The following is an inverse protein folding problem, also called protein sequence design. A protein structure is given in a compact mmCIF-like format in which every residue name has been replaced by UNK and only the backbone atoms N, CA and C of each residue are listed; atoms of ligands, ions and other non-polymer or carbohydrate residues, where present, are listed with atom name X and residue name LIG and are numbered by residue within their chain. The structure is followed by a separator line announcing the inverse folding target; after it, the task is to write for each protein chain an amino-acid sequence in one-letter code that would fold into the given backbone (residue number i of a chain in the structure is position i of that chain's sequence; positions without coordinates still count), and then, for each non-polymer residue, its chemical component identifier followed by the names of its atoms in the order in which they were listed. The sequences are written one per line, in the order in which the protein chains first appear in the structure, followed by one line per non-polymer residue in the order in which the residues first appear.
data_IF_270833542328
#
_entry.id   IF_270833542328
#
_cell.length_a   1.000
_cell.length_b   1.000
_cell.length_c   1.000
_cell.angle_alpha   90.00
_cell.angle_beta   90.00
_cell.angle_gamma   90.00
#
_symmetry.space_group_name_H-M   'P 1'
#
loop_
_entity.id
_entity.type
_entity.pdbx_description
1 polymer ?
#
# COMPACT_ATOMS: atom_id res chain seq x y z
N UNK A 1 11.98 -26.46 -14.31
CA UNK A 1 11.30 -26.85 -12.96
C UNK A 1 9.84 -27.71 -13.35
N UNK A 2 9.25 -28.43 -12.82
CA UNK A 2 8.21 -28.75 -12.99
C UNK A 2 6.95 -27.54 -12.93
N UNK A 3 6.16 -27.60 -14.11
CA UNK A 3 5.04 -26.51 -14.24
C UNK A 3 4.32 -26.14 -12.53
N UNK A 4 4.03 -27.34 -12.04
CA UNK A 4 2.83 -27.52 -10.90
C UNK A 4 3.80 -26.40 -9.74
N UNK A 5 4.93 -26.81 -9.59
CA UNK A 5 5.80 -25.82 -8.61
C UNK A 5 5.86 -24.53 -8.88
N UNK A 6 5.19 -23.58 -10.34
CA UNK A 6 5.28 -21.94 -10.56
C UNK A 6 4.27 -21.74 -10.53
N UNK A 7 2.93 -22.64 -10.91
CA UNK A 7 1.15 -22.21 -10.97
C UNK A 7 0.43 -22.65 -9.38
N UNK A 8 0.00 -21.84 -8.45
CA UNK A 8 -0.90 -22.00 -7.38
C UNK A 8 -1.63 -23.06 -7.85
N UNK A 9 -1.79 -24.11 -6.91
CA UNK A 9 -2.86 -25.55 -7.69
C UNK A 9 -4.10 -24.74 -7.25
N UNK A 10 -5.07 -25.20 -8.69
CA UNK A 10 -6.65 -24.56 -8.41
C UNK A 10 -7.11 -22.98 -9.18
N UNK A 11 -6.00 -23.00 -9.78
CA UNK A 11 -6.21 -21.51 -10.42
C UNK A 11 -6.18 -21.58 -12.09
N UNK A 12 -7.08 -21.35 -12.81
CA UNK A 12 -7.11 -21.63 -14.18
C UNK A 12 -6.12 -20.50 -14.95
N UNK A 13 -5.46 -20.91 -16.13
CA UNK A 13 -4.72 -19.85 -16.89
C UNK A 13 -5.22 -18.49 -17.09
N UNK A 14 -6.95 -18.13 -17.08
CA UNK A 14 -7.38 -17.35 -17.43
C UNK A 14 -7.91 -16.22 -16.37
N UNK A 15 -7.99 -16.81 -14.81
CA UNK A 15 -7.78 -16.18 -14.06
C UNK A 15 -6.29 -15.61 -13.49
N UNK A 16 -5.19 -16.74 -13.74
CA UNK A 16 -3.65 -16.45 -14.18
C UNK A 16 -3.87 -14.99 -14.66
N UNK A 17 -4.45 -15.07 -16.00
CA UNK A 17 -4.38 -13.65 -16.80
C UNK A 17 -4.68 -12.81 -16.40
N UNK A 18 -6.04 -12.65 -15.85
CA UNK A 18 -6.25 -11.85 -15.01
C UNK A 18 -5.97 -10.94 -14.03
N UNK A 19 -5.47 -11.63 -13.22
CA UNK A 19 -4.59 -11.39 -11.48
C UNK A 19 -3.26 -10.51 -12.57
N UNK A 20 -2.82 -11.12 -13.80
CA UNK A 20 -1.71 -10.59 -14.66
C UNK A 20 -1.99 -9.18 -14.60
N UNK A 21 -2.79 -9.21 -15.48
CA UNK A 21 -3.49 -7.78 -16.18
C UNK A 21 -3.87 -6.90 -14.91
N UNK A 22 -4.57 -7.51 -13.54
CA UNK A 22 -5.12 -6.57 -12.58
C UNK A 22 -3.47 -5.85 -11.94
N UNK A 23 -2.68 -6.70 -12.01
CA UNK A 23 -0.94 -6.79 -10.98
C UNK A 23 -0.56 -5.54 -11.81
N UNK A 24 -0.70 -5.35 -13.12
CA UNK A 24 -0.13 -4.39 -14.07
C UNK A 24 -0.86 -3.39 -13.89
N UNK A 25 -1.70 -2.90 -14.03
CA UNK A 25 -2.74 -1.79 -13.91
C UNK A 25 -2.52 -0.85 -12.43
N UNK A 26 -2.71 -1.82 -11.57
CA UNK A 26 -2.45 -1.69 -10.21
C UNK A 26 -0.82 -0.67 -9.92
N UNK A 27 0.67 -1.42 -10.95
CA UNK A 27 1.53 -1.11 -10.95
C UNK A 27 1.68 -0.12 -11.87
N UNK A 28 1.37 0.31 -13.24
CA UNK A 28 1.12 1.30 -13.46
C UNK A 28 0.44 2.57 -12.98
N UNK A 29 -0.46 2.55 -12.13
CA UNK A 29 -1.12 3.31 -11.34
C UNK A 29 0.04 3.86 -10.25
N UNK A 30 0.39 3.20 -10.31
CA UNK A 30 1.66 3.58 -8.84
C UNK A 30 2.81 4.39 -9.57
N UNK A 31 3.04 3.73 -10.66
CA UNK A 31 4.04 4.49 -11.26
C UNK A 31 3.66 5.87 -11.85
N UNK A 32 2.73 6.10 -12.34
CA UNK A 32 1.64 7.49 -12.75
C UNK A 32 1.84 8.17 -11.40
N UNK A 33 1.70 7.49 -10.49
CA UNK A 33 1.75 8.50 -9.26
C UNK A 33 3.17 9.12 -8.59
N UNK A 34 3.81 8.06 -8.74
CA UNK A 34 5.08 8.58 -8.31
C UNK A 34 6.04 9.63 -9.08
N UNK A 35 5.11 9.33 -10.33
CA UNK A 35 6.15 10.28 -11.54
C UNK A 35 5.43 11.50 -11.15
N UNK A 36 4.29 12.17 -11.15
CA UNK A 36 3.51 13.06 -11.17
C UNK A 36 3.93 13.93 -9.72
N UNK A 37 4.07 12.50 -8.88
CA UNK A 37 4.01 13.48 -7.15
C UNK A 37 5.88 14.32 -7.61
N UNK A 38 6.69 13.47 -8.31
CA UNK A 38 8.16 13.92 -8.53
C UNK A 38 8.18 15.52 -9.68
N UNK A 39 6.79 15.30 -10.14
CA UNK A 39 6.52 16.44 -11.53
C UNK A 39 5.96 17.97 -10.45
N UNK A 40 5.96 17.58 -9.10
CA UNK A 40 5.45 18.43 -7.88
C UNK A 40 3.89 18.90 -7.93
N UNK A 41 3.11 17.04 -8.57
CA UNK A 41 1.40 17.21 -8.75
C UNK A 41 0.98 16.80 -7.19
N UNK A 42 0.59 17.15 -6.52
CA UNK A 42 -0.75 16.70 -5.55
C UNK A 42 -1.17 15.99 -5.72
N UNK A 43 -0.37 14.24 -5.46
CA UNK A 43 -1.19 12.92 -5.60
C UNK A 43 -2.01 12.35 -4.44
N UNK A 44 -3.20 12.35 -4.41
CA UNK A 44 -3.97 11.86 -2.87
C UNK A 44 -3.92 10.49 -3.54
N UNK A 45 -4.24 9.39 -2.15
CA UNK A 45 -4.42 7.65 -3.02
C UNK A 45 -5.56 7.21 -2.00
N UNK A 46 -6.76 6.85 -2.58
CA UNK A 46 -7.87 6.47 -1.56
C UNK A 46 -7.83 4.78 -1.47
N UNK A 47 -8.49 4.33 -0.65
CA UNK A 47 -8.53 2.79 -0.71
C UNK A 47 -9.93 2.87 -0.11
N UNK A 48 -10.11 1.18 0.71
CA UNK A 48 -10.95 0.23 1.89
C UNK A 48 -10.52 0.33 2.93
N UNK A 49 -9.08 1.27 3.39
CA UNK A 49 -8.74 0.31 4.67
C UNK A 49 -6.99 0.15 4.41
N UNK A 50 -6.79 -0.30 5.30
CA UNK A 50 -5.25 -0.14 5.43
C UNK A 50 -4.80 -1.59 6.30
N UNK A 51 -4.76 -2.83 5.47
CA UNK A 51 -4.40 -4.34 5.80
C UNK A 51 -2.91 -4.29 6.06
N UNK A 52 -2.66 -5.19 8.00
CA UNK A 52 -1.86 -5.43 8.26
C UNK A 52 -1.27 -6.49 7.73
N UNK A 53 0.30 -6.34 6.80
CA UNK A 53 0.51 -6.99 5.53
C UNK A 53 2.08 -8.07 6.86
N UNK A 54 2.67 -7.05 7.80
CA UNK A 54 3.43 -7.83 8.67
C UNK A 54 3.78 -6.75 10.23
N UNK A 55 4.19 -7.44 11.28
CA UNK A 55 4.32 -6.88 12.69
C UNK A 55 5.66 -7.04 12.94
N UNK A 56 6.28 -5.88 12.86
CA UNK A 56 7.79 -5.50 13.78
C UNK A 56 8.27 -6.37 15.14
N UNK A 57 9.06 -7.06 15.41
CA UNK A 57 9.49 -7.87 16.31
C UNK A 57 8.48 -6.92 17.92
N UNK A 58 9.75 -5.88 17.68
CA UNK A 58 10.05 -5.20 18.94
C UNK A 58 8.55 -4.23 19.10
N UNK A 59 7.33 -4.16 18.63
CA UNK A 59 6.57 -3.41 18.00
C UNK A 59 5.35 -3.50 19.42
N UNK A 60 5.21 -2.52 20.12
CA UNK A 60 3.96 -2.60 20.97
C UNK A 60 2.53 -3.19 20.59
N UNK A 61 2.21 -3.44 19.15
CA UNK A 61 0.99 -3.94 18.96
C UNK A 61 1.20 -5.70 18.38
N UNK A 62 2.66 -6.36 18.53
CA UNK A 62 3.16 -7.75 18.64
C UNK A 62 1.90 -8.63 18.86
N UNK A 63 1.26 -8.22 19.89
CA UNK A 63 0.17 -9.36 20.90
C UNK A 63 -1.36 -8.85 20.45
N UNK A 64 -1.19 -7.91 20.10
CA UNK A 64 -3.03 -7.31 19.41
C UNK A 64 -3.00 -6.64 18.02
N UNK A 65 -2.17 -6.98 17.21
CA UNK A 65 -2.42 -6.88 15.64
C UNK A 65 -2.21 -8.25 15.26
N UNK A 66 -2.52 -8.64 14.11
CA UNK A 66 -2.76 -10.05 13.45
C UNK A 66 -2.70 -9.95 11.47
N UNK A 67 -1.85 -10.46 10.98
CA UNK A 67 -1.79 -9.79 9.21
C UNK A 67 -3.31 -10.74 8.73
N UNK A 68 -3.80 -9.78 8.33
CA UNK A 68 -4.94 -10.06 7.54
C UNK A 68 -5.67 -8.83 8.46
N UNK A 69 -5.66 -8.09 9.31
CA UNK A 69 -6.69 -6.85 10.01
C UNK A 69 -6.65 -5.86 9.03
N UNK A 70 -7.84 -5.55 8.42
CA UNK A 70 -8.29 -4.21 8.18
C UNK A 70 -8.61 -3.37 9.22
N UNK A 71 -7.46 -2.26 9.24
CA UNK A 71 -7.80 -0.91 9.90
C UNK A 71 -8.43 -0.01 9.45
N UNK A 72 -9.20 0.76 9.95
CA UNK A 72 -10.39 1.78 9.21
C UNK A 72 -10.20 3.15 9.85
N UNK A 73 -9.52 3.19 11.31
CA UNK A 73 -9.65 4.15 12.09
C UNK A 73 -8.54 4.32 13.17
N UNK A 74 -8.33 6.33 13.50
CA UNK A 74 -7.34 6.12 14.23
C UNK A 74 -8.05 7.49 15.13
N UNK A 75 -8.01 7.03 16.62
CA UNK A 75 -8.93 8.08 17.35
C UNK A 75 -10.06 8.54 17.10
N UNK A 76 -10.99 7.71 16.23
CA UNK A 76 -12.41 7.84 16.35
C UNK A 76 -12.18 8.17 14.34
N UNK A 77 -10.90 8.77 13.83
CA UNK A 77 -11.19 9.29 12.60
C UNK A 77 -11.04 8.40 11.28
N UNK A 78 -11.75 8.23 10.66
CA UNK A 78 -11.78 7.12 9.75
C UNK A 78 -10.52 7.22 8.32
N UNK A 79 -9.70 6.35 8.56
CA UNK A 79 -8.94 6.45 7.57
C UNK A 79 -9.01 5.27 6.41
N UNK A 80 -8.98 5.58 4.94
CA UNK A 80 -9.39 4.90 3.62
C UNK A 80 -7.75 4.26 3.43
N UNK A 81 -6.43 5.16 3.34
CA UNK A 81 -5.33 4.73 2.40
C UNK A 81 -4.10 4.60 3.83
N UNK A 82 -3.01 3.97 3.40
CA UNK A 82 -1.74 4.14 4.43
C UNK A 82 -0.91 5.02 4.29
N UNK A 83 -1.04 5.92 3.20
CA UNK A 83 -0.27 7.21 3.13
C UNK A 83 -1.61 8.26 4.16
N UNK A 84 -2.82 8.10 4.36
CA UNK A 84 -3.55 8.85 5.29
C UNK A 84 -3.13 8.46 6.30
N UNK A 85 -3.28 7.44 6.45
CA UNK A 85 -2.58 6.79 8.28
C UNK A 85 -2.06 7.16 8.62
N UNK A 86 -0.49 7.24 7.74
CA UNK A 86 0.89 8.04 8.17
C UNK A 86 0.95 9.23 8.40
N UNK A 87 -0.24 10.01 7.29
CA UNK A 87 0.08 11.55 7.45
C UNK A 87 -0.98 12.02 8.93
N UNK A 88 -1.57 11.12 9.30
CA UNK A 88 -2.71 11.25 10.55
C UNK A 88 -1.42 11.12 12.10
N UNK A 89 -0.88 9.75 11.94
CA UNK A 89 0.23 9.25 12.56
C UNK A 89 1.41 10.84 12.89
N UNK A 90 1.67 11.24 11.89
CA UNK A 90 2.48 12.86 12.13
C UNK A 90 1.94 13.79 12.99
N UNK A 91 0.53 13.85 13.30
CA UNK A 91 0.01 14.87 14.26
C UNK A 91 0.22 14.64 15.66
N UNK A 92 1.04 13.34 16.02
CA UNK A 92 0.93 13.08 17.06
C UNK A 92 2.76 13.14 17.40
N UNK A 93 3.17 12.46 18.83
CA UNK A 93 4.22 12.57 19.53
C UNK A 93 4.55 11.03 19.53
N UNK A 94 6.07 11.29 19.89
CA UNK A 94 6.55 9.52 20.13
C UNK A 94 6.02 9.78 21.54
N UNK A 95 5.37 8.55 21.64
CA UNK A 95 4.93 8.19 23.38
C UNK A 95 3.27 8.08 23.40
N UNK A 96 3.18 9.27 23.03
CA UNK A 96 1.12 9.18 22.98
C UNK A 96 0.67 8.05 22.73
N UNK A 97 -0.95 7.70 23.11
CA UNK A 97 -1.37 6.84 23.03
C UNK A 97 -2.58 7.21 22.10
N UNK A 98 -2.67 6.17 21.01
CA UNK A 98 -3.73 6.22 19.91
C UNK A 98 -4.63 5.23 20.11
N UNK A 99 -5.83 5.17 19.50
CA UNK A 99 -6.84 3.99 19.36
C UNK A 99 -6.47 3.30 17.90
N UNK A 100 -6.83 2.60 17.52
CA UNK A 100 -7.11 2.20 16.13
C UNK A 100 -7.98 0.94 15.76
N UNK A 101 -8.92 1.39 15.44
CA UNK A 101 -10.17 0.51 14.97
C UNK A 101 -9.83 -0.13 13.87
N UNK A 102 -10.20 -1.37 14.18
CA UNK A 102 -9.40 -2.62 12.63
C UNK A 102 -10.98 -3.54 12.24
N UNK A 103 -11.21 -4.34 11.74
CA UNK A 103 -12.14 -5.33 11.24
C UNK A 103 -10.71 -6.49 11.32
N UNK A 104 -11.57 -7.61 11.91
CA UNK A 104 -10.84 -8.75 12.02
C UNK A 104 -11.55 -10.29 11.57
N UNK A 105 -11.21 -11.08 10.50
CA UNK A 105 -11.72 -11.93 10.10
C UNK A 105 -12.06 -12.94 11.15
N UNK A 106 -12.95 -13.53 11.87
CA UNK A 106 -12.78 -14.69 12.66
C UNK A 106 -13.58 -16.04 12.33
N UNK A 107 -12.63 -16.46 11.50
CA UNK A 107 -14.07 -17.93 11.40
C UNK A 107 -14.42 -18.00 10.29
N UNK A 108 -14.91 -16.59 9.23
CA UNK A 108 -15.64 -16.28 8.54
C UNK A 108 -16.64 -15.02 9.20
N UNK A 109 -16.35 -14.96 10.21
CA UNK A 109 -17.08 -13.73 10.63
C UNK A 109 -16.37 -12.47 10.99
N UNK A 110 -16.92 -11.24 10.08
CA UNK A 110 -16.16 -9.92 10.53
C UNK A 110 -16.32 -9.65 12.01
N UNK A 111 -15.36 -9.02 12.74
CA UNK A 111 -15.31 -8.18 13.90
C UNK A 111 -14.86 -7.33 14.10
N UNK A 112 -15.51 -6.17 14.22
CA UNK A 112 -15.16 -4.66 15.01
C UNK A 112 -14.48 -4.57 16.02
N UNK A 113 -13.26 -4.22 15.86
CA UNK A 113 -12.44 -4.42 17.15
C UNK A 113 -11.88 -3.67 17.39
N UNK A 114 -11.54 -2.85 18.50
CA UNK A 114 -10.72 -1.32 18.69
C UNK A 114 -9.15 -1.90 19.59
N UNK A 115 -8.44 -1.31 19.36
CA UNK A 115 -7.01 -1.80 19.87
C UNK A 115 -6.48 -0.27 20.86
N UNK A 116 -5.92 -0.55 21.58
CA UNK A 116 -4.76 0.77 22.35
C UNK A 116 -3.84 0.54 21.84
N UNK A 117 -2.76 1.58 21.62
CA UNK A 117 -1.48 1.77 21.70
C UNK A 117 -0.86 2.97 21.76
N UNK A 118 0.68 2.36 22.44
CA UNK A 118 1.58 3.88 22.33
C UNK A 118 2.11 4.16 20.65
N UNK A 119 2.93 4.73 20.30
CA UNK A 119 3.54 5.34 19.45
C UNK A 119 4.98 5.39 19.71
N UNK A 120 5.74 4.32 18.59
CA UNK A 120 7.05 4.12 19.17
C UNK A 120 8.06 5.22 17.92
N UNK A 121 9.09 5.70 17.77
CA UNK A 121 10.01 6.19 16.96
C UNK A 121 10.28 5.19 15.60
N UNK A 122 10.35 5.92 14.65
CA UNK A 122 10.58 5.01 13.33
C UNK A 122 12.15 4.39 13.18
N UNK A 123 12.17 3.50 13.05
CA UNK A 123 13.01 2.50 13.37
C UNK A 123 14.96 3.26 12.11
N UNK A 124 13.96 4.01 10.59
CA UNK A 124 14.99 4.30 9.93
C UNK A 124 14.64 6.18 9.92
N UNK A 125 13.90 6.64 10.46
CA UNK A 125 13.29 8.10 9.95
C UNK A 125 13.21 8.79 11.51
N UNK A 126 14.32 8.93 12.14
CA UNK A 126 14.83 10.13 13.11
C UNK A 126 13.41 10.98 13.65
N UNK A 127 12.70 10.70 14.54
CA UNK A 127 11.43 11.96 15.52
C UNK A 127 10.49 11.66 15.00
N UNK A 128 10.40 10.63 13.82
CA UNK A 128 8.55 10.12 13.41
C UNK A 128 7.99 9.16 13.88
N UNK A 129 6.50 9.30 14.31
CA UNK A 129 6.33 8.58 15.12
C UNK A 129 5.94 7.43 14.70
N UNK A 130 5.94 6.06 14.88
CA UNK A 130 5.08 4.85 14.31
C UNK A 130 4.60 3.85 15.27
N UNK A 131 3.43 2.88 14.77
CA UNK A 131 3.27 1.91 15.46
C UNK A 131 3.45 0.75 15.27
N UNK A 132 4.35 0.18 14.28
CA UNK A 132 5.58 -1.01 14.34
C UNK A 132 5.09 -1.73 13.65
N UNK A 133 4.29 -1.75 12.55
CA UNK A 133 3.75 -2.88 11.83
C UNK A 133 3.74 -2.38 10.22
N UNK A 134 3.61 -3.47 8.98
CA UNK A 134 3.78 -3.16 7.87
C UNK A 134 2.38 -2.57 7.39
N UNK A 135 2.05 -1.72 6.53
CA UNK A 135 0.88 -1.64 5.92
C UNK A 135 0.76 -1.74 4.53
N UNK A 136 0.15 -1.86 3.56
CA UNK A 136 -0.89 -1.45 2.56
C UNK A 136 -2.13 -1.25 2.29
N UNK A 137 -2.43 -0.11 1.26
CA UNK A 137 -3.87 -0.13 1.46
C UNK A 137 -4.18 -1.19 0.47
N UNK A 138 -6.00 -1.38 0.90
CA UNK A 138 -7.03 -2.43 -0.08
C UNK A 138 -7.18 -1.31 -1.17
N UNK A 139 -7.14 -2.11 -1.94
CA UNK A 139 -8.16 -1.77 -3.05
C UNK A 139 -7.63 0.06 -3.94
N UNK A 140 -6.27 0.11 -3.31
CA UNK A 140 -5.87 1.16 -3.68
C UNK A 140 -6.17 2.12 -4.95
N UNK A 141 -6.43 3.22 -5.06
CA UNK A 141 -6.94 4.14 -6.11
C UNK A 141 -6.18 5.52 -6.23
N UNK A 142 -5.77 5.86 -7.31
CA UNK A 142 -5.31 7.32 -7.11
C UNK A 142 -5.98 8.23 -7.57
N UNK A 143 -6.49 9.89 -7.41
CA UNK A 143 -6.95 10.73 -8.11
C UNK A 143 -5.89 11.40 -9.05
N UNK A 144 -5.93 11.49 -10.04
CA UNK A 144 -4.77 11.93 -11.23
C UNK A 144 -6.02 13.22 -11.55
N UNK A 145 -4.59 14.45 -11.76
CA UNK A 145 -5.36 15.61 -12.02
C UNK A 145 -5.73 15.83 -13.42
N UNK A 146 -5.54 15.22 -14.05
CA UNK A 146 -6.25 14.78 -15.65
C UNK A 146 -6.19 12.67 -16.10
N UNK A 147 -6.83 12.63 -17.45
CA UNK A 147 -7.04 11.36 -17.53
C UNK A 147 -5.02 11.22 -18.37
N UNK A 148 -4.77 9.69 -18.01
CA UNK A 148 -3.63 9.70 -19.00
C UNK A 148 -3.57 8.14 -18.76
N UNK A 149 -3.61 8.28 -20.54
CA UNK A 149 -3.65 6.21 -21.14
C UNK A 149 -1.99 6.55 -21.54
N UNK A 150 -1.80 5.27 -21.07
CA UNK A 150 -0.22 4.84 -20.92
C UNK A 150 -0.38 3.25 -21.91
N UNK A 151 -0.13 3.43 -23.31
CA UNK A 151 -0.34 1.77 -24.45
C UNK A 151 0.54 1.32 -24.16
N UNK A 152 0.62 0.31 -23.45
CA UNK A 152 1.81 -0.91 -23.20
C UNK A 152 1.40 -1.71 -23.53
N UNK A 153 0.58 -1.53 -24.43
CA UNK A 153 0.07 -3.04 -25.68
C UNK A 153 0.23 -4.45 -24.48
N UNK A 154 0.29 -5.36 -25.06
CA UNK A 154 0.37 -7.04 -24.66
C UNK A 154 1.14 -7.46 -23.66
N UNK A 155 2.30 -5.90 -22.73
CA UNK A 155 2.75 -6.13 -21.73
C UNK A 155 2.35 -6.63 -20.91
N UNK A 156 2.78 -8.08 -20.18
CA UNK A 156 1.80 -8.07 -18.31
C UNK A 156 3.15 -7.90 -17.76
N UNK A 157 2.62 -7.79 -15.98
CA UNK A 157 3.58 -8.68 -14.81
C UNK A 157 3.47 -7.31 -14.83
N UNK A 158 4.02 -7.00 -13.25
CA UNK A 158 4.52 -5.99 -12.20
C UNK A 158 5.36 -5.20 -12.58
N UNK A 159 6.16 -5.90 -13.20
CA UNK A 159 7.74 -5.48 -13.64
C UNK A 159 7.54 -4.28 -14.92
N UNK A 160 6.52 -4.17 -15.05
CA UNK A 160 6.12 -2.82 -16.40
C UNK A 160 5.68 -1.84 -16.09
N UNK A 161 5.49 -1.62 -14.60
CA UNK A 161 5.27 -0.46 -13.99
C UNK A 161 6.73 0.25 -13.54
N UNK A 162 7.55 -0.68 -12.89
CA UNK A 162 9.15 -0.59 -13.19
C UNK A 162 9.63 0.16 -14.53
N UNK A 163 8.94 -0.26 -15.40
CA UNK A 163 9.63 -0.24 -17.05
C UNK A 163 8.68 1.06 -17.30
N UNK A 164 7.39 1.64 -17.13
CA UNK A 164 7.42 3.15 -17.18
C UNK A 164 7.96 4.32 -16.17
N UNK A 165 7.96 3.57 -14.99
CA UNK A 165 8.41 4.75 -14.56
C UNK A 165 10.16 5.08 -14.59
N UNK A 166 10.86 4.57 -15.27
CA UNK A 166 12.10 4.19 -15.57
C UNK A 166 11.89 4.79 -16.98
N UNK A 167 11.46 4.73 -17.95
CA UNK A 167 10.95 5.31 -19.11
C UNK A 167 10.62 7.32 -19.07
N UNK A 168 9.97 7.34 -18.02
CA UNK A 168 9.64 8.79 -17.92
C UNK A 168 10.20 9.58 -17.27
N UNK A 169 11.07 8.91 -15.81
CA UNK A 169 11.93 9.42 -14.90
C UNK A 169 13.51 9.98 -15.19
N UNK A 170 13.88 8.62 -16.49
CA UNK A 170 14.95 8.88 -16.52
C UNK A 170 15.30 10.13 -17.87
N UNK A 171 16.26 11.24 -17.56
CA UNK A 171 17.01 11.86 -18.48
C UNK A 171 16.77 11.50 -20.03
N UNK A 172 16.38 11.85 -20.93
CA UNK A 172 16.93 11.89 -22.50
C UNK A 172 17.69 11.78 -22.53
N UNK A 173 18.66 10.53 -23.26
CA UNK A 173 20.00 10.60 -24.28
C UNK A 173 20.34 12.30 -25.00
N UNK A 174 19.33 12.66 -25.32
CA UNK A 174 19.05 14.14 -25.72
C UNK A 174 19.55 15.18 -24.80
N UNK A 175 19.71 14.98 -23.55
CA UNK A 175 19.99 15.56 -22.53
C UNK A 175 21.30 15.72 -22.32
N UNK A 176 21.88 14.74 -22.84
CA UNK A 176 23.94 14.72 -22.62
C UNK A 176 24.62 15.13 -23.53
N UNK A 177 23.96 16.07 -24.48
CA UNK A 177 24.52 16.84 -25.59
C UNK A 177 24.42 17.73 -25.44
#
# INVERSE_FOLDING_TARGET
YPREVILPKGVSPEELSQISIQNMKTSENVAIAVALKYLGYDITSKGDGVSVVGILDDSPVKDKLKRGDLLNSINNDEISSASEFIAMLRTYDIGDTVKIGLIRDVEGNLKNLEIETKLIEHVEYEGEPMVGFLATTVNERFDFPFEIDIKTGNVGGPSAGLMICLLYTSPSPRDWM
#
